data_IF_811678818775
#
_entry.id   IF_811678818775
#
_cell.length_a   1.000
_cell.length_b   1.000
_cell.length_c   1.000
_cell.angle_alpha   90.00
_cell.angle_beta   90.00
_cell.angle_gamma   90.00
#
_symmetry.space_group_name_H-M   'P 1'
#
loop_
_entity.id
_entity.type
_entity.pdbx_description
1 polymer ?
#
# COMPACT_ATOMS: atom_id res chain seq x y z
N UNK A 1 -6.35 -16.41 -9.66
CA UNK A 1 -6.32 -15.00 -9.88
C UNK A 1 -4.63 -14.60 -10.45
N UNK A 2 -5.21 -13.71 -11.75
CA UNK A 2 -4.19 -13.38 -12.43
C UNK A 2 -3.75 -12.41 -12.13
N UNK A 3 -2.46 -11.38 -12.31
CA UNK A 3 -1.33 -10.44 -11.78
C UNK A 3 -1.76 -9.14 -12.77
N UNK A 4 -1.48 -8.16 -12.84
CA UNK A 4 -1.08 -7.21 -13.86
C UNK A 4 -0.20 -7.75 -14.95
N UNK A 5 0.40 -8.50 -15.36
CA UNK A 5 1.04 -8.63 -16.19
C UNK A 5 1.44 -10.77 -16.54
N UNK A 6 -0.02 -11.20 -16.17
CA UNK A 6 -0.10 -12.82 -16.76
C UNK A 6 0.89 -13.64 -15.96
N UNK A 7 1.64 -13.41 -15.02
CA UNK A 7 2.68 -14.01 -14.20
C UNK A 7 1.61 -14.06 -12.66
N UNK A 8 2.03 -15.08 -11.75
CA UNK A 8 1.44 -15.17 -10.34
C UNK A 8 1.80 -13.52 -9.45
N UNK A 9 0.96 -13.26 -9.11
CA UNK A 9 1.44 -11.77 -8.06
C UNK A 9 2.07 -12.87 -7.13
N UNK A 10 3.61 -12.46 -6.85
CA UNK A 10 4.22 -12.97 -5.65
C UNK A 10 3.52 -12.12 -4.30
N UNK A 11 3.54 -13.04 -3.42
CA UNK A 11 2.94 -13.27 -2.34
C UNK A 11 4.22 -12.28 -1.23
N UNK A 12 3.46 -11.01 -0.49
CA UNK A 12 3.88 -10.68 0.75
C UNK A 12 5.11 -9.32 -0.09
N UNK A 13 5.04 -9.35 -1.81
CA UNK A 13 5.47 -8.16 -2.85
C UNK A 13 4.65 -7.37 -2.79
N UNK A 14 4.99 -6.31 -2.82
CA UNK A 14 4.49 -5.06 -3.44
C UNK A 14 4.68 -4.47 -5.00
N UNK A 15 3.84 -4.13 -5.76
CA UNK A 15 4.04 -3.54 -7.06
C UNK A 15 3.65 -2.20 -7.29
N UNK A 16 4.42 -1.30 -7.55
CA UNK A 16 4.12 -0.05 -7.95
C UNK A 16 3.67 -0.28 -9.66
N UNK A 17 2.42 0.37 -9.97
CA UNK A 17 1.70 0.81 -11.23
C UNK A 17 2.80 1.82 -12.01
N UNK A 18 3.54 1.81 -13.28
CA UNK A 18 4.28 3.11 -13.50
C UNK A 18 3.30 4.14 -13.89
N UNK A 19 1.85 3.55 -14.63
CA UNK A 19 0.99 4.74 -15.22
C UNK A 19 -0.01 5.10 -14.55
N UNK A 20 -0.37 6.38 -14.23
CA UNK A 20 -1.52 6.89 -13.83
C UNK A 20 -2.77 6.20 -14.23
N UNK A 21 -3.88 5.66 -13.51
CA UNK A 21 -4.97 5.17 -14.25
C UNK A 21 -5.87 6.30 -14.64
N UNK A 22 -6.01 6.22 -16.04
CA UNK A 22 -6.88 7.09 -16.41
C UNK A 22 -7.89 6.39 -17.53
N UNK A 23 -9.18 6.75 -17.69
CA UNK A 23 -10.05 6.44 -18.77
C UNK A 23 -9.92 7.62 -19.48
N UNK A 24 -9.36 7.48 -20.82
CA UNK A 24 -9.31 8.47 -21.68
C UNK A 24 -11.28 8.17 -22.59
N UNK A 25 -11.38 8.97 -22.36
CA UNK A 25 -12.64 10.11 -23.59
C UNK A 25 -13.35 11.07 -22.95
N UNK A 26 -12.42 12.16 -23.51
CA UNK A 26 -12.78 13.51 -24.14
C UNK A 26 -14.52 14.26 -23.12
N UNK A 27 -14.17 15.63 -22.91
CA UNK A 27 -14.95 16.61 -22.34
C UNK A 27 -16.88 16.50 -21.89
N UNK A 28 -16.24 17.39 -20.83
CA UNK A 28 -17.75 17.93 -20.04
C UNK A 28 -17.71 16.99 -19.05
N UNK A 29 -17.48 16.96 -17.65
CA UNK A 29 -18.40 16.61 -16.73
C UNK A 29 -17.68 17.10 -15.53
N UNK A 30 -18.84 17.54 -14.69
CA UNK A 30 -18.74 18.38 -13.59
C UNK A 30 -18.75 17.82 -12.40
N UNK A 31 -18.19 15.96 -12.73
CA UNK A 31 -18.17 14.92 -12.14
C UNK A 31 -17.36 14.39 -12.21
N UNK A 32 -15.91 14.65 -12.77
CA UNK A 32 -14.70 14.09 -12.19
C UNK A 32 -14.17 13.87 -11.14
N UNK A 33 -14.37 12.89 -10.68
CA UNK A 33 -14.45 11.99 -8.93
C UNK A 33 -12.85 11.75 -9.36
N UNK A 34 -11.92 12.25 -9.01
CA UNK A 34 -10.19 12.94 -8.77
C UNK A 34 -9.64 11.02 -8.45
N UNK A 35 -9.72 10.59 -8.95
CA UNK A 35 -8.51 9.44 -9.42
C UNK A 35 -7.78 9.28 -10.35
N UNK A 36 -7.71 10.39 -11.65
CA UNK A 36 -7.33 10.68 -12.68
C UNK A 36 -5.34 10.93 -12.34
N UNK A 37 -4.98 11.04 -10.93
CA UNK A 37 -3.56 11.87 -10.56
C UNK A 37 -3.07 10.72 -9.38
N UNK A 38 -3.34 9.65 -9.72
CA UNK A 38 -2.61 8.74 -8.36
C UNK A 38 -2.06 7.19 -9.11
N UNK A 39 -0.73 6.96 -8.98
CA UNK A 39 -0.30 5.80 -9.06
C UNK A 39 -0.79 5.44 -8.29
N UNK A 40 -0.92 3.73 -8.32
CA UNK A 40 -1.17 2.61 -7.29
C UNK A 40 -0.36 1.53 -7.15
N UNK A 41 0.02 1.20 -5.55
CA UNK A 41 0.62 0.39 -5.23
C UNK A 41 -0.33 -1.30 -5.09
N UNK A 42 -0.28 -2.73 -5.08
CA UNK A 42 -0.28 -3.46 -4.35
C UNK A 42 0.05 -4.72 -4.49
N UNK A 43 -0.52 -5.45 -3.67
CA UNK A 43 -0.41 -6.81 -3.69
C UNK A 43 -0.78 -7.86 -2.39
N UNK A 44 -0.61 -9.05 -2.27
CA UNK A 44 -0.99 -9.51 -1.19
C UNK A 44 -0.25 -10.28 -0.14
N UNK A 45 -0.94 -9.97 1.06
CA UNK A 45 -0.01 -10.90 2.23
C UNK A 45 -0.24 -12.33 2.49
N UNK A 46 0.69 -12.65 3.13
CA UNK A 46 0.38 -14.41 3.73
C UNK A 46 1.34 -13.70 5.45
N UNK A 47 0.41 -13.90 6.08
CA UNK A 47 0.62 -13.78 7.50
C UNK A 47 0.60 -15.10 8.20
N UNK A 48 0.51 -16.02 7.51
CA UNK A 48 0.27 -17.20 7.85
C UNK A 48 2.08 -17.71 8.44
N UNK A 49 2.92 -16.92 7.57
CA UNK A 49 4.23 -17.12 7.99
C UNK A 49 4.68 -16.35 8.48
N UNK A 50 4.40 -15.75 9.56
CA UNK A 50 4.78 -14.29 10.13
C UNK A 50 4.29 -12.78 9.64
N UNK A 51 4.61 -12.14 10.61
CA UNK A 51 4.58 -10.46 10.35
C UNK A 51 5.47 -9.85 9.24
N UNK A 52 4.39 -9.02 8.66
CA UNK A 52 5.07 -8.37 7.49
C UNK A 52 5.39 -7.09 8.27
N UNK A 53 6.78 -6.01 7.75
CA UNK A 53 6.91 -5.20 7.99
C UNK A 53 6.71 -4.02 6.88
N UNK A 54 5.56 -3.18 6.83
CA UNK A 54 5.16 -1.79 5.88
C UNK A 54 6.39 -0.78 6.11
N UNK A 55 7.35 -0.58 4.99
CA UNK A 55 8.21 0.34 5.23
C UNK A 55 7.63 1.74 4.54
N UNK A 56 7.14 2.90 4.69
CA UNK A 56 6.60 3.90 4.00
C UNK A 56 7.96 5.13 4.19
N UNK A 57 8.17 5.60 3.28
CA UNK A 57 9.22 6.60 3.18
C UNK A 57 8.92 8.00 3.59
N UNK A 58 9.72 8.91 3.70
CA UNK A 58 9.22 10.73 3.94
C UNK A 58 8.38 10.59 2.41
N UNK A 59 7.29 11.22 2.95
CA UNK A 59 6.44 11.43 1.63
C UNK A 59 6.25 13.19 1.19
N UNK A 60 7.13 13.84 2.33
CA UNK A 60 7.22 15.15 1.87
C UNK A 60 6.32 15.95 1.92
N UNK A 61 4.65 15.64 2.74
CA UNK A 61 3.62 16.00 2.78
C UNK A 61 2.61 15.70 1.46
N UNK A 62 3.12 14.84 0.34
CA UNK A 62 2.43 14.41 -0.59
C UNK A 62 1.55 13.54 -0.25
N UNK A 63 0.29 13.63 -0.88
CA UNK A 63 -0.71 12.63 -0.48
C UNK A 63 -0.75 11.42 -1.08
N UNK A 64 -0.51 10.30 0.00
CA UNK A 64 -0.61 8.56 0.02
C UNK A 64 -1.61 8.53 1.16
N UNK A 65 -2.02 6.77 0.58
CA UNK A 65 -2.66 6.04 1.55
C UNK A 65 -2.10 4.72 1.23
N UNK A 66 -1.95 3.71 2.04
CA UNK A 66 -2.18 2.40 2.21
C UNK A 66 -3.35 1.74 2.58
N UNK A 67 -4.18 1.26 1.95
CA UNK A 67 -5.22 0.67 2.62
C UNK A 67 -4.97 -1.08 2.82
N UNK A 68 -5.38 -1.94 3.77
CA UNK A 68 -5.87 -2.83 4.61
C UNK A 68 -6.85 -3.48 4.33
N UNK A 69 -6.94 -4.72 3.08
CA UNK A 69 -8.59 -5.24 3.37
C UNK A 69 -8.26 -6.49 3.18
N UNK A 70 -9.79 -6.77 4.18
CA UNK A 70 -9.80 -8.25 3.64
C UNK A 70 -10.25 -9.10 2.28
N UNK A 71 -9.57 -9.25 1.67
CA UNK A 71 -9.67 -9.95 0.30
C UNK A 71 -11.10 -10.78 0.31
N UNK A 72 -11.49 -11.34 0.96
CA UNK A 72 -12.48 -12.18 1.18
C UNK A 72 -14.24 -11.27 0.72
N UNK A 73 -14.32 -10.75 1.58
CA UNK A 73 -15.10 -9.59 1.75
C UNK A 73 -15.32 -8.14 1.07
N UNK A 74 -13.98 -8.30 1.38
CA UNK A 74 -14.19 -6.77 0.47
C UNK A 74 -13.69 -5.41 1.77
N UNK A 75 -13.64 -6.08 3.44
CA UNK A 75 -13.54 -5.11 4.69
C UNK A 75 -12.50 -4.65 4.46
N UNK A 76 -12.62 -2.97 4.64
CA UNK A 76 -11.01 -2.45 5.02
C UNK A 76 -10.91 -2.28 6.58
N UNK A 77 -9.53 -2.65 6.89
CA UNK A 77 -9.57 -2.73 8.69
C UNK A 77 -8.19 -1.85 9.57
N UNK A 78 -7.74 -1.43 8.28
CA UNK A 78 -6.57 -0.44 8.64
C UNK A 78 -6.18 0.60 7.42
N UNK A 79 -5.28 1.98 7.67
CA UNK A 79 -5.15 2.89 6.63
C UNK A 79 -3.38 3.18 7.53
N UNK A 80 -2.84 3.35 6.61
CA UNK A 80 -1.56 3.96 6.69
C UNK A 80 -1.55 4.99 5.63
N UNK A 81 -1.31 6.50 6.03
CA UNK A 81 -0.96 7.65 4.67
C UNK A 81 -1.26 9.33 5.95
N UNK A 82 -1.11 9.89 4.72
CA UNK A 82 -0.80 11.31 5.41
C UNK A 82 -2.32 11.65 6.36
N UNK A 83 -3.53 10.62 5.83
CA UNK A 83 -4.92 11.27 7.05
C UNK A 83 -4.39 10.75 8.45
N UNK A 84 -3.97 9.70 8.79
CA UNK A 84 -4.03 8.84 9.63
C UNK A 84 -2.90 8.58 10.18
N UNK A 85 -1.62 8.69 9.74
CA UNK A 85 -0.27 8.19 10.54
C UNK A 85 0.67 9.42 9.58
N UNK A 86 0.68 10.55 9.15
CA UNK A 86 1.23 12.06 8.83
C UNK A 86 1.79 11.32 7.25
N UNK A 87 3.40 12.08 7.11
CA UNK A 87 3.97 11.55 5.75
C UNK A 87 5.46 11.82 6.39
N UNK A 88 5.87 11.42 7.49
CA UNK A 88 7.34 11.46 8.03
C UNK A 88 7.61 9.32 7.53
N UNK A 89 8.35 9.21 7.15
CA UNK A 89 8.94 7.81 6.95
C UNK A 89 8.68 7.34 8.45
N UNK A 90 7.90 5.98 8.42
CA UNK A 90 7.75 5.10 9.25
C UNK A 90 8.05 3.62 8.84
N UNK A 91 7.94 2.79 9.50
CA UNK A 91 8.01 1.22 9.75
C UNK A 91 6.49 0.79 10.34
N UNK A 92 5.68 -0.15 9.79
CA UNK A 92 4.26 -0.50 10.16
C UNK A 92 4.31 -2.17 10.37
N UNK A 93 3.94 -2.97 11.63
CA UNK A 93 4.34 -4.01 11.61
C UNK A 93 2.67 -4.92 11.30
N UNK A 94 2.79 -5.47 10.36
CA UNK A 94 1.68 -6.26 10.25
C UNK A 94 1.60 -7.62 10.64
N UNK A 95 0.52 -8.05 11.57
CA UNK A 95 0.21 -9.19 12.62
C UNK A 95 -0.62 -9.77 12.04
N UNK A 96 -0.57 -11.08 12.00
CA UNK A 96 -2.17 -12.29 11.76
C UNK A 96 -2.53 -12.39 13.39
N UNK A 97 -3.95 -12.80 12.83
CA UNK A 97 -4.31 -13.03 14.76
C UNK A 97 -4.36 -13.90 15.13
N UNK A 98 -2.67 -15.05 14.93
CA UNK A 98 -2.35 -15.81 15.49
C UNK A 98 -0.68 -15.12 16.22
N UNK A 99 -0.47 -14.52 15.79
CA UNK A 99 0.85 -13.57 16.54
C UNK A 99 1.03 -13.53 17.55
N UNK A 100 1.81 -14.24 18.75
CA UNK A 100 2.03 -13.80 20.16
C UNK A 100 3.32 -13.33 20.58
N UNK A 101 4.55 -13.61 19.24
CA UNK A 101 5.62 -12.41 19.14
C UNK A 101 5.64 -11.02 20.31
N UNK A 102 6.95 -10.79 20.64
CA UNK A 102 7.54 -9.19 20.90
C UNK A 102 8.19 -8.63 19.88
N UNK A 103 8.09 -7.48 19.66
CA UNK A 103 9.19 -6.55 18.80
C UNK A 103 10.17 -6.31 19.72
N UNK A 104 10.95 -6.05 19.55
CA UNK A 104 12.34 -5.15 20.11
C UNK A 104 12.19 -3.21 20.19
N UNK A 105 11.22 -3.11 18.64
CA UNK A 105 11.12 -1.85 18.36
C UNK A 105 9.64 -1.51 18.51
N UNK A 106 9.35 0.12 19.28
CA UNK A 106 8.36 0.40 19.03
C UNK A 106 7.98 1.08 17.91
N UNK A 107 7.62 -0.31 16.97
CA UNK A 107 6.56 -0.23 15.32
C UNK A 107 5.06 -0.14 15.99
N UNK A 108 4.41 0.85 15.35
CA UNK A 108 2.66 0.72 15.05
C UNK A 108 2.90 -0.33 14.64
N UNK A 109 1.38 -1.11 15.14
CA UNK A 109 0.95 -2.24 15.32
C UNK A 109 -0.48 -2.05 14.52
N UNK A 110 -0.58 -3.32 13.41
CA UNK A 110 -1.30 -3.09 12.08
C UNK A 110 -2.00 -4.46 12.26
N UNK A 111 -3.38 -5.06 13.28
CA UNK A 111 -3.45 -6.34 13.35
C UNK A 111 -4.95 -6.76 12.26
N UNK A 112 -4.35 -7.82 11.69
CA UNK A 112 -5.57 -8.22 10.35
C UNK A 112 -6.23 -9.54 11.49
N UNK A 113 -7.50 -9.28 11.06
CA UNK A 113 -8.14 -10.62 11.61
C UNK A 113 -8.36 -11.98 11.07
N UNK A 114 -7.09 -11.59 9.54
CA UNK A 114 -7.16 -13.01 9.15
C UNK A 114 -5.61 -12.99 8.00
N UNK A 115 -5.41 -14.66 7.87
CA UNK A 115 -4.09 -14.63 7.59
C UNK A 115 -3.34 -13.52 6.01
N UNK A 116 -4.83 -13.65 5.09
CA UNK A 116 -4.68 -13.18 4.09
C UNK A 116 -5.07 -11.65 3.79
N UNK A 117 -4.25 -10.59 3.30
CA UNK A 117 -4.80 -9.24 3.33
C UNK A 117 -4.49 -8.48 1.92
N UNK A 118 -5.12 -8.27 1.15
CA UNK A 118 -4.89 -7.28 0.29
C UNK A 118 -4.99 -6.29 0.52
N UNK A 119 -3.22 -5.51 -0.42
CA UNK A 119 -2.71 -4.41 0.27
C UNK A 119 -2.77 -3.07 -0.60
N UNK A 120 -3.23 -2.41 -0.92
CA UNK A 120 -3.78 -1.16 -2.12
C UNK A 120 -3.20 0.34 -1.76
N UNK A 121 -2.19 0.51 -2.40
CA UNK A 121 -1.49 2.15 -2.12
C UNK A 121 -2.35 2.49 -3.10
N UNK A 122 -2.31 4.12 -2.52
CA UNK A 122 -2.38 5.30 -3.78
C UNK A 122 -1.72 6.38 -3.61
N UNK A 123 -0.59 6.84 -4.45
CA UNK A 123 0.18 7.96 -3.98
C UNK A 123 0.08 8.84 -5.33
N UNK A 124 -0.66 10.05 -4.72
CA UNK A 124 -1.12 11.22 -5.43
C UNK A 124 0.09 11.59 -6.65
N UNK A 125 -0.12 12.18 -7.54
CA UNK A 125 0.61 12.62 -8.86
C UNK A 125 0.18 14.43 -9.12
N UNK A 126 1.03 15.12 -9.04
CA UNK A 126 0.73 16.81 -8.99
C UNK A 126 0.34 17.10 -10.41
N UNK A 127 1.49 16.62 -11.14
CA UNK A 127 1.27 17.00 -12.62
C UNK A 127 1.48 15.79 -13.55
N UNK A 128 2.54 15.71 -14.91
CA UNK A 128 2.85 14.89 -15.27
C UNK A 128 4.59 14.74 -15.68
N UNK A 129 4.87 16.19 -15.01
CA UNK A 129 6.32 16.45 -14.75
C UNK A 129 7.05 15.68 -13.45
N UNK A 130 5.92 15.75 -12.43
CA UNK A 130 5.74 15.13 -11.06
C UNK A 130 5.72 13.81 -11.16
N UNK A 131 5.24 12.80 -11.93
CA UNK A 131 4.80 11.63 -12.48
C UNK A 131 6.36 10.83 -11.76
N UNK A 132 7.81 11.09 -12.56
CA UNK A 132 8.66 10.21 -11.74
C UNK A 132 9.35 10.22 -10.44
N UNK A 133 9.12 11.89 -9.63
CA UNK A 133 9.17 11.44 -8.32
C UNK A 133 8.23 10.91 -7.54
N UNK A 134 6.69 11.06 -7.89
CA UNK A 134 5.52 10.23 -6.97
C UNK A 134 6.05 8.26 -7.57
N UNK A 135 6.34 8.15 -8.59
CA UNK A 135 6.73 6.73 -8.84
C UNK A 135 7.89 6.48 -7.84
N UNK A 136 8.83 6.78 -7.74
CA UNK A 136 10.30 7.11 -7.03
C UNK A 136 10.25 6.81 -5.67
N UNK A 137 8.99 7.71 -5.23
CA UNK A 137 8.49 7.33 -3.74
C UNK A 137 7.58 6.48 -3.64
N UNK A 138 6.87 5.91 -4.34
CA UNK A 138 5.58 4.59 -4.36
C UNK A 138 6.48 3.23 -4.60
N UNK A 139 7.57 3.52 -5.33
CA UNK A 139 8.54 2.03 -4.87
C UNK A 139 9.22 1.63 -3.87
N UNK A 140 9.92 3.01 -3.58
CA UNK A 140 10.39 2.93 -1.74
C UNK A 140 8.92 2.43 -0.79
N UNK A 141 7.77 2.52 -1.08
CA UNK A 141 6.72 1.33 0.05
C UNK A 141 7.24 0.38 -0.73
N UNK A 142 7.67 -0.32 1.02
CA UNK A 142 7.85 -2.02 0.62
C UNK A 142 7.00 -2.92 1.80
N UNK A 143 7.52 -4.12 1.09
CA UNK A 143 7.17 -5.02 2.60
C UNK A 143 8.59 -5.92 2.95
N UNK A 144 9.00 -6.06 3.89
CA UNK A 144 9.80 -6.75 4.15
C UNK A 144 9.54 -7.84 5.65
N UNK A 145 9.65 -9.17 5.80
CA UNK A 145 9.46 -10.17 6.66
C UNK A 145 9.95 -9.81 7.78
N UNK A 146 9.37 -9.61 9.24
CA UNK A 146 9.64 -9.51 10.56
C UNK A 146 10.93 -10.71 10.55
N UNK A 147 12.25 -10.04 10.10
CA UNK A 147 13.54 -11.45 10.23
C UNK A 147 13.61 -11.51 11.99
N UNK A 148 13.42 -12.99 12.14
CA UNK A 148 13.83 -12.98 13.63
C UNK A 148 15.37 -12.66 14.38
N UNK A 149 14.93 -11.70 15.62
CA UNK A 149 16.13 -10.92 16.48
C UNK A 149 16.56 -11.97 16.96
#
# INVERSE_FOLDING_TARGET
>A
MHGLGGDPIPINTLYAVPTPSSPSASNSSLLATGTDDVLYIGGLLDLSKGPQILHVPDMAGRYYSVQFTDPSDGTNFAYVGKRTTGTEAGDYLIIGPSWEGTVSQTMTQIASPHNSVLVIGRVFVESDSDLPTAYGLAKQIQLTALSHC
#
